data_IF_022591559954
#
_entry.id   IF_022591559954
#
_cell.length_a   1.000
_cell.length_b   1.000
_cell.length_c   1.000
_cell.angle_alpha   90.00
_cell.angle_beta   90.00
_cell.angle_gamma   90.00
#
_symmetry.space_group_name_H-M   'P 1'
#
loop_
_entity.id
_entity.type
_entity.pdbx_description
1 polymer ?
#
# COMPACT_ATOMS: atom_id res chain seq x y z
N UNK A 1 -15.03 37.09 -0.10
CA UNK A 1 -13.78 36.58 -0.80
C UNK A 1 -14.15 34.84 -0.18
N UNK A 2 -13.48 34.19 -1.30
CA UNK A 2 -12.88 32.93 -0.52
C UNK A 2 -13.51 31.98 -0.09
N UNK A 3 -14.44 31.00 -0.57
CA UNK A 3 -14.51 29.46 0.40
C UNK A 3 -12.96 28.89 -0.61
N UNK A 4 -13.24 27.51 -0.34
CA UNK A 4 -13.71 26.47 0.77
C UNK A 4 -12.69 25.85 1.10
N UNK A 5 -13.84 24.69 2.11
CA UNK A 5 -12.97 23.61 2.47
C UNK A 5 -14.83 22.39 2.74
N UNK A 6 -14.67 21.81 1.96
CA UNK A 6 -15.58 20.89 1.83
C UNK A 6 -15.33 19.86 3.25
N UNK A 7 -15.73 19.92 4.11
CA UNK A 7 -16.16 18.34 5.26
C UNK A 7 -16.84 17.43 4.45
N UNK A 8 -16.61 16.86 3.44
CA UNK A 8 -16.93 15.35 3.14
C UNK A 8 -15.51 14.58 3.24
N UNK A 9 -15.51 13.60 4.22
CA UNK A 9 -16.43 12.50 3.88
C UNK A 9 -16.03 11.59 4.97
N UNK A 10 -17.11 11.72 6.27
CA UNK A 10 -16.98 10.14 7.02
C UNK A 10 -18.09 9.33 6.76
N UNK A 11 -18.16 9.08 5.06
CA UNK A 11 -18.59 8.00 4.73
C UNK A 11 -17.52 6.89 3.92
N UNK A 12 -16.62 7.32 3.81
CA UNK A 12 -15.99 6.35 3.08
C UNK A 12 -14.74 5.63 4.38
N UNK A 13 -14.87 6.54 5.86
CA UNK A 13 -14.61 5.78 6.43
C UNK A 13 -15.38 4.33 7.21
N UNK A 14 -16.16 4.56 7.24
CA UNK A 14 -17.02 3.46 7.95
C UNK A 14 -17.36 2.19 6.43
N UNK A 15 -17.41 2.65 5.37
CA UNK A 15 -16.99 1.85 4.08
C UNK A 15 -15.57 0.84 4.52
N UNK A 16 -14.90 1.92 4.53
CA UNK A 16 -13.17 0.53 4.76
C UNK A 16 -13.24 0.05 6.01
N UNK A 17 -13.62 -0.26 6.97
CA UNK A 17 -14.06 -0.79 8.29
C UNK A 17 -15.09 -1.64 8.02
N UNK A 18 -15.69 -1.85 6.83
CA UNK A 18 -16.96 -2.80 6.82
C UNK A 18 -16.70 -3.28 5.39
N UNK A 19 -16.01 -3.46 4.70
CA UNK A 19 -15.75 -3.87 3.32
C UNK A 19 -14.29 -5.30 3.47
N UNK A 20 -14.52 -6.62 2.79
CA UNK A 20 -14.21 -7.18 2.92
C UNK A 20 -12.44 -7.53 2.51
N UNK A 21 -11.51 -8.26 3.13
CA UNK A 21 -9.96 -7.72 3.13
C UNK A 21 -9.82 -7.84 1.45
N UNK A 22 -10.70 -8.45 0.75
CA UNK A 22 -10.18 -8.65 -1.05
C UNK A 22 -10.56 -7.02 -1.32
N UNK A 23 -11.29 -6.59 -0.59
CA UNK A 23 -11.75 -4.52 -0.92
C UNK A 23 -10.28 -3.89 -0.44
N UNK A 24 -10.19 -4.03 0.49
CA UNK A 24 -9.31 -3.34 1.33
C UNK A 24 -8.01 -3.56 0.73
N UNK A 25 -7.48 -4.96 0.26
CA UNK A 25 -6.39 -5.26 -0.12
C UNK A 25 -6.46 -4.50 -1.58
N UNK A 26 -7.55 -4.44 -2.42
CA UNK A 26 -7.93 -3.59 -3.95
C UNK A 26 -7.61 -2.42 -3.59
N UNK A 27 -8.20 -1.39 -2.99
CA UNK A 27 -7.75 0.15 -2.20
C UNK A 27 -6.86 0.54 -1.89
N UNK A 28 -6.18 -0.45 -0.83
CA UNK A 28 -4.88 -0.33 -0.72
C UNK A 28 -3.37 -0.29 -1.95
N UNK A 29 -4.25 -1.56 -2.84
CA UNK A 29 -3.40 -1.45 -4.05
C UNK A 29 -3.36 -0.17 -4.84
N UNK A 30 -4.41 0.19 -5.38
CA UNK A 30 -5.17 1.48 -5.85
C UNK A 30 -4.05 2.60 -4.65
N UNK A 31 -4.30 2.92 -3.90
CA UNK A 31 -3.43 3.60 -3.17
C UNK A 31 -2.49 3.75 -3.09
N UNK A 32 -1.38 2.64 -3.31
CA UNK A 32 -0.05 2.47 -3.61
C UNK A 32 0.51 2.99 -5.33
N UNK A 33 -0.76 2.02 -6.09
CA UNK A 33 -0.55 3.30 -7.12
C UNK A 33 -0.20 4.31 -7.05
N UNK A 34 -1.49 5.29 -6.30
CA UNK A 34 -1.43 6.99 -6.92
C UNK A 34 -0.56 7.72 -5.95
N UNK A 35 0.19 6.81 -4.81
CA UNK A 35 1.05 7.40 -3.86
C UNK A 35 2.50 7.74 -4.99
N UNK A 36 3.16 8.78 -5.17
CA UNK A 36 4.04 9.29 -5.44
C UNK A 36 5.46 8.67 -4.82
N UNK A 37 6.72 8.92 -5.83
CA UNK A 37 7.88 8.73 -5.47
C UNK A 37 9.16 9.35 -4.37
N UNK A 38 7.90 10.33 -3.08
CA UNK A 38 8.54 10.79 -2.71
C UNK A 38 9.23 9.59 -1.42
N UNK A 39 9.87 10.24 -0.71
CA UNK A 39 11.18 9.58 -0.18
C UNK A 39 10.44 9.10 1.32
N UNK A 40 9.87 10.36 1.74
CA UNK A 40 8.90 9.89 2.85
C UNK A 40 7.66 8.86 2.66
N UNK A 41 7.12 8.27 1.34
CA UNK A 41 6.19 7.79 1.21
C UNK A 41 6.48 6.22 0.56
N UNK A 42 7.84 6.15 0.21
CA UNK A 42 8.00 5.31 -0.89
C UNK A 42 9.74 4.86 -0.40
N UNK A 43 10.23 3.25 -0.06
CA UNK A 43 11.21 2.87 0.12
C UNK A 43 12.06 2.09 -1.18
N UNK A 44 13.11 2.89 -1.96
CA UNK A 44 13.08 2.37 -3.30
C UNK A 44 11.97 2.58 -4.76
N UNK A 45 11.96 1.46 -5.11
CA UNK A 45 11.45 1.46 -6.27
C UNK A 45 9.58 0.28 -6.12
N UNK A 46 9.70 -0.30 -4.92
CA UNK A 46 8.20 -1.51 -4.57
C UNK A 46 8.03 -1.14 -3.65
N UNK A 47 8.46 -0.56 -2.66
CA UNK A 47 8.23 -0.73 -0.95
C UNK A 47 7.57 0.56 -0.84
N UNK A 48 6.28 0.91 0.05
CA UNK A 48 5.24 1.70 -0.05
C UNK A 48 4.95 1.66 1.59
N UNK A 49 5.55 2.83 2.36
CA UNK A 49 4.85 2.92 3.86
C UNK A 49 3.48 2.69 3.96
N UNK A 50 3.38 1.95 4.84
CA UNK A 50 2.02 1.53 5.66
C UNK A 50 1.31 2.80 5.91
N UNK A 51 2.34 3.92 6.86
CA UNK A 51 1.55 5.42 6.72
C UNK A 51 0.95 5.96 5.94
N UNK A 52 1.55 5.77 4.71
CA UNK A 52 1.72 6.71 3.59
C UNK A 52 0.66 5.98 2.70
N UNK A 53 0.11 4.80 2.67
CA UNK A 53 -0.85 4.19 1.95
C UNK A 53 -2.07 4.36 3.24
N UNK A 54 -2.24 4.20 4.26
CA UNK A 54 -3.12 5.12 5.79
C UNK A 54 -3.45 6.52 5.22
N UNK A 55 -2.58 6.93 4.85
CA UNK A 55 -2.83 8.76 4.44
C UNK A 55 -3.71 8.78 3.55
N UNK A 56 -2.90 8.18 2.55
CA UNK A 56 -3.65 8.33 1.13
C UNK A 56 -5.12 7.33 0.79
N UNK A 57 -5.93 6.40 2.10
CA UNK A 57 -6.60 6.39 1.97
C UNK A 57 -7.74 7.00 3.04
N UNK A 58 -7.16 7.96 3.47
CA UNK A 58 -8.20 8.99 4.51
C UNK A 58 -7.98 9.20 5.45
N UNK A 59 -6.46 8.29 6.43
CA UNK A 59 -5.81 8.73 7.68
C UNK A 59 -6.55 8.45 8.65
N UNK A 60 -6.49 8.89 9.59
CA UNK A 60 -7.60 8.65 11.03
C UNK A 60 -9.30 9.19 10.67
N UNK A 61 -9.43 9.69 10.22
CA UNK A 61 -10.49 10.43 9.17
C UNK A 61 -11.40 9.40 8.44
N UNK A 62 -10.89 7.53 8.07
CA UNK A 62 -11.23 6.84 7.69
C UNK A 62 -11.31 5.57 8.36
N UNK A 63 -10.18 5.26 8.83
CA UNK A 63 -10.18 3.82 9.49
C UNK A 63 -8.72 4.14 10.67
N UNK A 64 -8.88 3.88 11.66
CA UNK A 64 -7.98 4.01 12.80
C UNK A 64 -6.88 3.18 12.46
N UNK A 65 -5.69 3.56 12.81
CA UNK A 65 -4.07 2.96 11.91
C UNK A 65 -4.17 1.91 12.53
N UNK A 66 -4.60 1.48 13.70
CA UNK A 66 -4.47 0.20 14.47
C UNK A 66 -5.64 -0.68 13.78
N UNK A 67 -7.04 -0.31 13.43
CA UNK A 67 -7.36 -1.38 12.49
C UNK A 67 -7.07 -1.78 11.29
N UNK A 68 -6.49 -0.34 10.99
CA UNK A 68 -5.79 -0.46 9.40
C UNK A 68 -4.41 -1.64 9.29
N UNK A 69 -4.10 -1.54 10.37
CA UNK A 69 -2.98 -2.27 10.58
C UNK A 69 -2.96 -3.94 10.89
N UNK A 70 -3.92 -4.14 11.60
CA UNK A 70 -4.75 -5.54 11.78
C UNK A 70 -5.23 -6.30 10.26
N UNK A 71 -5.84 -4.95 9.69
CA UNK A 71 -6.38 -5.83 8.48
C UNK A 71 -5.55 -5.47 7.25
N UNK A 72 -4.66 -5.17 7.09
CA UNK A 72 -3.59 -4.88 6.47
C UNK A 72 -2.49 -6.68 6.76
N UNK A 73 -2.21 -6.88 7.93
CA UNK A 73 -2.02 -8.36 8.40
C UNK A 73 -2.62 -9.34 8.03
N UNK A 74 -4.00 -9.12 8.03
CA UNK A 74 -5.48 -10.14 7.48
C UNK A 74 -5.09 -10.46 6.16
N UNK A 75 -4.89 -9.45 5.43
CA UNK A 75 -4.61 -9.51 3.61
C UNK A 75 -3.80 -9.61 3.38
N UNK A 76 -2.75 -9.79 4.19
CA UNK A 76 -1.32 -10.44 3.58
C UNK A 76 -0.92 -11.89 4.32
N UNK A 77 -1.71 -12.32 5.49
CA UNK A 77 -2.09 -13.82 5.60
C UNK A 77 -2.99 -14.70 4.78
N UNK A 78 -4.22 -13.88 4.25
CA UNK A 78 -5.09 -14.41 3.11
C UNK A 78 -3.69 -13.76 1.87
N UNK A 79 -2.80 -13.80 1.48
CA UNK A 79 -2.26 -14.03 0.03
C UNK A 79 -3.14 -12.57 -0.45
N UNK A 80 -3.25 -12.07 -0.28
CA UNK A 80 -4.09 -11.02 -1.06
C UNK A 80 -3.12 -9.34 -1.09
N UNK A 81 -1.85 -9.28 -0.48
CA UNK A 81 -0.95 -8.30 -0.32
C UNK A 81 0.17 -9.15 0.51
N UNK A 82 1.64 -8.14 0.05
CA UNK A 82 2.78 -8.88 0.35
C UNK A 82 3.32 -7.56 1.02
N UNK A 83 3.35 -8.25 2.49
CA UNK A 83 3.92 -6.90 3.35
C UNK A 83 5.47 -6.93 3.95
N UNK A 84 6.58 -6.43 3.99
CA UNK A 84 8.17 -6.36 4.42
C UNK A 84 8.42 -5.61 5.55
N UNK A 85 9.20 -5.94 6.23
CA UNK A 85 9.75 -5.80 7.12
C UNK A 85 11.21 -4.84 6.78
N UNK A 86 11.00 -3.99 7.44
CA UNK A 86 12.10 -3.07 7.45
C UNK A 86 13.66 -3.52 8.31
N UNK A 87 14.39 -3.89 7.44
CA UNK A 87 15.84 -4.18 7.61
C UNK A 87 16.78 -3.09 8.06
N UNK A 88 16.18 -2.43 7.61
CA UNK A 88 17.45 -0.69 8.11
C UNK A 88 16.31 0.66 8.19
N UNK A 89 15.56 0.14 9.61
CA UNK A 89 14.99 1.28 10.09
C UNK A 89 15.56 2.55 10.46
N UNK A 90 16.60 2.60 10.47
CA UNK A 90 17.57 4.21 11.07
C UNK A 90 18.34 4.82 10.05
N UNK A 91 17.44 4.12 8.59
CA UNK A 91 17.92 5.03 7.34
C UNK A 91 16.55 5.79 6.63
N UNK A 92 15.70 5.41 7.54
CA UNK A 92 13.99 5.80 7.33
C UNK A 92 13.95 7.01 8.18
N UNK A 93 13.00 7.64 7.73
CA UNK A 93 12.38 8.52 8.28
C UNK A 93 11.59 8.12 10.03
N UNK A 94 11.84 8.91 10.78
CA UNK A 94 11.07 8.37 11.92
C UNK A 94 9.71 8.18 12.23
N UNK A 95 9.07 9.46 11.67
CA UNK A 95 7.54 9.31 11.81
C UNK A 95 7.26 8.58 10.41
N UNK A 96 7.60 8.04 9.47
CA UNK A 96 6.71 7.03 8.84
C UNK A 96 7.29 5.41 9.27
N UNK A 97 7.85 5.36 9.93
CA UNK A 97 8.90 4.21 10.77
C UNK A 97 7.47 4.14 11.72
N UNK A 98 7.61 5.38 12.67
CA UNK A 98 6.62 4.73 13.91
C UNK A 98 5.13 4.44 13.74
N UNK A 99 4.38 5.32 12.38
CA UNK A 99 3.49 5.28 11.71
C UNK A 99 3.25 4.01 10.91
N UNK A 100 4.37 3.58 10.35
CA UNK A 100 4.01 2.08 9.88
C UNK A 100 3.91 0.73 10.27
N UNK A 101 4.66 1.08 11.98
CA UNK A 101 5.37 -0.21 12.68
C UNK A 101 3.75 -1.35 12.89
N UNK A 102 3.87 -2.42 12.64
CA UNK A 102 3.01 -3.29 13.01
C UNK A 102 3.46 -4.60 13.20
N UNK A 103 3.24 -5.07 14.45
CA UNK A 103 3.70 -6.58 15.11
C UNK A 103 2.39 -7.10 15.18
N UNK A 104 2.75 -8.52 14.39
CA UNK A 104 1.97 -9.59 14.12
C UNK A 104 2.76 -10.57 14.36
N UNK A 105 2.47 -11.44 15.90
CA UNK A 105 3.17 -12.95 15.74
C UNK A 105 4.60 -13.19 16.08
N UNK A 106 5.28 -11.71 16.26
CA UNK A 106 6.46 -11.66 16.24
C UNK A 106 7.30 -11.08 15.26
N UNK A 107 6.81 -11.02 14.16
CA UNK A 107 6.99 -10.20 13.03
C UNK A 107 6.34 -8.81 12.84
N UNK A 108 7.79 -8.07 12.29
CA UNK A 108 7.23 -6.37 12.52
C UNK A 108 6.96 -6.12 10.75
N UNK A 109 5.95 -5.75 10.45
CA UNK A 109 5.70 -5.29 9.15
C UNK A 109 5.45 -3.52 8.85
N UNK A 110 6.62 -3.11 7.81
CA UNK A 110 6.62 -1.82 7.62
C UNK A 110 5.76 -1.19 6.20
N UNK A 111 6.04 -2.22 5.19
CA UNK A 111 5.83 -1.78 3.88
C UNK A 111 5.04 -2.59 3.34
N UNK A 112 4.03 -1.95 2.29
CA UNK A 112 3.36 -2.58 1.22
C UNK A 112 4.11 -3.24 0.09
N UNK A 113 4.41 -4.43 -0.67
CA UNK A 113 5.22 -4.43 -1.61
C UNK A 113 4.25 -3.87 -3.11
N UNK A 114 4.42 -2.94 -3.56
CA UNK A 114 3.48 -2.15 -5.07
C UNK A 114 4.09 -3.81 -6.10
N UNK A 115 3.14 -4.70 -6.37
CA UNK A 115 3.11 -5.65 -7.35
C UNK A 115 3.12 -4.92 -8.90
N UNK A 116 1.99 -4.15 -8.84
CA UNK A 116 2.22 -2.87 -9.87
C UNK A 116 3.41 -2.16 -10.26
N UNK A 117 4.27 -1.76 -9.52
CA UNK A 117 5.50 -1.73 -9.28
C UNK A 117 6.11 -2.64 -9.94
N UNK A 118 5.94 -3.38 -11.48
CA UNK A 118 6.60 -4.22 -11.95
C UNK A 118 7.85 -4.11 -12.67
N UNK A 119 8.68 -5.32 -11.77
CA UNK A 119 9.97 -5.24 -12.45
C UNK A 119 10.17 -4.79 -14.05
N UNK A 120 10.55 -3.92 -14.51
CA UNK A 120 10.61 -3.63 -15.53
C UNK A 120 11.41 -4.60 -16.42
N UNK A 121 12.17 -5.66 -16.15
CA UNK A 121 12.27 -7.11 -16.60
C UNK A 121 11.20 -8.01 -16.81
N UNK A 122 10.04 -8.38 -15.74
CA UNK A 122 9.24 -9.23 -15.84
C UNK A 122 7.99 -9.06 -17.12
N UNK A 123 8.06 -7.72 -18.14
CA UNK A 123 7.71 -8.26 -18.93
C UNK A 123 8.01 -8.48 -20.54
N UNK A 124 9.42 -9.15 -20.51
CA UNK A 124 9.97 -9.35 -21.86
C UNK A 124 10.38 -11.02 -21.77
N UNK A 125 9.55 -11.75 -20.51
CA UNK A 125 9.52 -13.12 -20.41
C UNK A 125 7.86 -13.34 -21.64
N UNK A 126 7.42 -12.69 -21.53
CA UNK A 126 5.94 -13.02 -22.49
C UNK A 126 5.55 -12.20 -24.01
N UNK A 127 6.54 -12.27 -24.38
CA UNK A 127 6.76 -12.60 -25.70
C UNK A 127 6.40 -14.06 -26.26
N UNK A 128 5.36 -14.17 -26.88
CA UNK A 128 5.21 -15.33 -27.28
C UNK A 128 5.92 -15.31 -28.65
N UNK A 129 6.71 -15.74 -29.14
CA UNK A 129 7.15 -15.70 -30.86
C UNK A 129 5.79 -15.69 -31.79
N UNK A 130 5.60 -15.45 -32.27
CA UNK A 130 4.31 -15.86 -33.74
C UNK A 130 5.55 -15.79 -34.68
N UNK A 131 5.77 -17.18 -34.59
CA UNK A 131 6.19 -17.45 -36.45
C UNK A 131 5.35 -17.10 -37.22
N UNK A 132 6.13 -16.11 -38.38
CA UNK A 132 5.49 -16.21 -39.93
C UNK A 132 6.59 -16.91 -40.30
N UNK A 133 6.50 -18.02 -40.77
CA UNK A 133 6.77 -18.17 -42.06
C UNK A 133 5.76 -18.17 -43.37
N UNK A 134 6.19 -17.18 -44.42
CA UNK A 134 5.89 -17.24 -45.82
C UNK A 134 6.14 -15.83 -46.11
N UNK A 135 6.86 -15.61 -47.37
CA UNK A 135 6.82 -16.37 -48.52
C UNK A 135 8.53 -16.83 -49.15
#
# INVERSE_FOLDING_TARGET
MRQPLAASTPRAALALTTCSLAELAAAARHAVAAIGHDANQRYGLRKVFLAAVHAALGGEGAIHLEAFKRRMVSAHRAGLLVLARADLVAAMPPAAVAGSEVSDGGAEFHFVLDDAARDPWADDAASPEPSQGGR
#
